data_IF_239862265660
#
_entry.id   IF_239862265660
#
_cell.length_a   1.000
_cell.length_b   1.000
_cell.length_c   1.000
_cell.angle_alpha   90.00
_cell.angle_beta   90.00
_cell.angle_gamma   90.00
#
_symmetry.space_group_name_H-M   'P 1'
#
loop_
_entity.id
_entity.type
_entity.pdbx_description
1 polymer ?
#
# COMPACT_ATOMS: atom_id res chain seq x y z
N UNK A 1 -5.30 0.32 24.87
CA UNK A 1 -4.57 -0.26 24.28
C UNK A 1 -4.41 -0.74 23.73
N UNK A 2 -4.32 -0.85 22.17
CA UNK A 2 -4.68 -1.62 21.03
C UNK A 2 -4.26 -1.42 20.10
N UNK A 3 -2.80 -2.37 20.43
CA UNK A 3 -1.79 -2.31 19.07
C UNK A 3 -2.58 -2.99 17.74
N UNK A 4 -2.89 -1.88 16.71
CA UNK A 4 -3.08 -2.23 15.44
C UNK A 4 -2.27 -3.15 15.13
N UNK A 5 -2.83 -4.44 14.63
CA UNK A 5 -2.52 -5.87 13.64
C UNK A 5 -2.34 -5.43 12.33
N UNK A 6 -1.29 -5.20 11.51
CA UNK A 6 -1.15 -5.01 10.16
C UNK A 6 -1.84 -5.92 9.66
N UNK A 7 -2.49 -4.50 8.56
CA UNK A 7 -3.75 -4.70 7.82
C UNK A 7 -3.02 -5.28 6.39
N UNK A 8 -3.21 -6.87 5.36
CA UNK A 8 -3.23 -7.38 4.49
C UNK A 8 -4.05 -6.68 3.73
N UNK A 9 -3.78 -5.93 2.34
CA UNK A 9 -4.13 -6.02 1.96
C UNK A 9 -4.29 -6.47 0.24
N UNK A 10 -5.33 -6.97 -0.59
CA UNK A 10 -4.93 -7.83 -1.96
C UNK A 10 -5.88 -7.07 -3.00
N UNK A 11 -4.73 -6.57 -3.96
CA UNK A 11 -5.44 -5.86 -4.74
C UNK A 11 -4.47 -6.37 -6.28
N UNK A 12 -5.16 -5.27 -7.36
CA UNK A 12 -4.26 -5.56 -8.21
C UNK A 12 -3.74 -4.47 -9.26
N UNK A 13 -2.63 -4.00 -10.03
CA UNK A 13 -2.04 -3.43 -10.63
C UNK A 13 -3.17 -2.88 -12.22
N UNK A 14 -2.76 -1.75 -12.80
CA UNK A 14 -4.02 -1.50 -13.76
C UNK A 14 -3.47 -2.35 -14.68
N UNK A 15 -2.23 -3.16 -15.12
CA UNK A 15 -1.62 -3.81 -15.87
C UNK A 15 -2.22 -5.37 -15.67
N UNK A 16 -3.32 -5.19 -14.63
CA UNK A 16 -3.87 -6.99 -14.20
C UNK A 16 -3.17 -7.77 -13.11
N UNK A 17 -1.70 -7.33 -12.80
CA UNK A 17 -1.27 -7.93 -11.87
C UNK A 17 -1.44 -7.94 -10.84
N UNK A 18 -1.62 -9.24 -9.84
CA UNK A 18 -1.77 -8.65 -8.41
C UNK A 18 -0.78 -8.60 -7.69
N UNK A 19 -1.30 -8.03 -6.59
CA UNK A 19 -0.20 -7.42 -5.77
C UNK A 19 -1.11 -7.54 -4.08
N UNK A 20 0.05 -7.87 -3.17
CA UNK A 20 -0.10 -7.86 -1.49
C UNK A 20 0.69 -6.76 -0.85
N UNK A 21 -0.24 -5.67 -0.57
CA UNK A 21 0.34 -5.27 0.73
C UNK A 21 0.12 -5.19 2.03
N UNK A 22 1.25 -5.36 3.11
CA UNK A 22 1.35 -5.60 4.36
C UNK A 22 1.35 -3.70 4.95
N UNK A 23 0.60 -3.54 5.43
CA UNK A 23 0.42 -2.40 6.00
C UNK A 23 1.32 -2.33 7.28
N UNK A 24 2.35 -1.45 7.43
CA UNK A 24 2.90 -1.81 8.66
C UNK A 24 2.86 -0.39 9.74
N UNK A 25 2.76 0.75 9.07
CA UNK A 25 3.10 2.24 10.06
C UNK A 25 2.31 2.94 9.26
N UNK A 26 1.21 3.41 10.36
CA UNK A 26 0.46 4.57 9.11
C UNK A 26 1.31 6.00 9.34
N UNK A 27 1.37 6.87 8.72
CA UNK A 27 1.59 8.62 8.56
C UNK A 27 1.34 8.91 8.83
N UNK A 28 0.78 10.32 9.21
CA UNK A 28 0.24 10.84 9.68
C UNK A 28 -0.67 11.44 10.38
N UNK A 29 -1.32 12.07 11.03
CA UNK A 29 -2.67 12.33 12.09
C UNK A 29 -3.80 12.08 11.75
N UNK A 30 -4.23 11.75 12.78
CA UNK A 30 -5.49 11.05 12.48
C UNK A 30 -6.50 12.75 11.76
N UNK A 31 -7.43 12.47 10.32
CA UNK A 31 -8.09 13.45 9.83
C UNK A 31 -6.76 14.00 8.25
N UNK A 32 -5.75 13.63 8.32
CA UNK A 32 -4.85 13.95 7.10
C UNK A 32 -4.99 12.94 6.19
N UNK A 33 -4.37 13.22 4.80
CA UNK A 33 -4.17 12.00 3.97
C UNK A 33 -3.26 10.87 4.44
N UNK A 34 -4.43 9.74 4.00
CA UNK A 34 -3.96 8.24 4.89
C UNK A 34 -2.77 7.76 4.07
N UNK A 35 -1.48 8.25 4.37
CA UNK A 35 -0.14 7.55 4.09
C UNK A 35 0.06 6.33 5.61
N UNK A 36 0.67 5.51 4.15
CA UNK A 36 1.69 4.49 4.93
C UNK A 36 2.60 4.18 4.71
N UNK A 37 3.38 3.08 5.36
CA UNK A 37 4.34 2.77 4.89
C UNK A 37 4.04 1.07 5.22
N UNK A 38 4.65 0.84 4.04
CA UNK A 38 4.00 -0.88 3.59
C UNK A 38 4.92 -1.65 3.21
N UNK A 39 5.16 -3.19 2.88
CA UNK A 39 5.82 -4.15 2.17
C UNK A 39 4.86 -4.58 0.95
N UNK A 40 5.30 -4.43 0.23
CA UNK A 40 4.58 -5.56 -0.93
C UNK A 40 5.43 -6.55 -2.15
N UNK A 41 4.56 -7.33 -2.38
CA UNK A 41 4.34 -8.23 -3.05
C UNK A 41 3.94 -8.52 -4.62
N UNK A 42 4.77 -8.93 -5.24
CA UNK A 42 4.32 -9.40 -7.18
C UNK A 42 5.23 -9.47 -7.59
N UNK A 43 4.40 -10.42 -8.33
CA UNK A 43 5.14 -11.01 -9.91
C UNK A 43 6.06 -10.34 -10.60
N UNK A 44 5.52 -8.82 -10.70
CA UNK A 44 6.66 -8.22 -11.46
C UNK A 44 6.68 -7.00 -10.72
N UNK A 45 7.44 -6.02 -10.76
CA UNK A 45 7.96 -5.04 -9.45
C UNK A 45 7.10 -3.69 -9.52
N UNK A 46 6.58 -3.48 -8.00
CA UNK A 46 5.79 -2.17 -8.10
C UNK A 46 6.64 -1.06 -8.00
N UNK A 47 6.38 0.01 -9.02
CA UNK A 47 7.06 1.27 -9.21
C UNK A 47 6.55 2.19 -8.32
N UNK A 48 7.10 2.98 -8.43
CA UNK A 48 6.49 4.70 -7.61
C UNK A 48 5.70 5.06 -9.03
N UNK A 49 4.23 5.67 -8.52
CA UNK A 49 3.33 6.31 -9.77
C UNK A 49 2.56 4.63 -10.11
N UNK A 50 2.96 3.52 -9.13
CA UNK A 50 1.90 2.92 -9.52
C UNK A 50 0.27 2.80 -8.71
N UNK A 51 -0.99 2.85 -9.43
CA UNK A 51 -2.10 1.98 -8.77
C UNK A 51 -2.26 0.86 -8.74
N UNK A 52 -2.82 0.60 -7.28
CA UNK A 52 -3.28 -0.56 -7.36
C UNK A 52 -4.83 -0.77 -6.75
N UNK A 53 -5.77 -1.48 -7.42
CA UNK A 53 -7.15 -1.62 -7.08
C UNK A 53 -7.07 -2.16 -6.05
N UNK A 54 -7.57 -2.23 -4.32
CA UNK A 54 -7.55 -3.07 -3.63
C UNK A 54 -9.72 -3.52 -3.61
N UNK A 55 -9.72 -4.99 -3.51
CA UNK A 55 -10.94 -4.99 -3.01
C UNK A 55 -11.86 -4.29 -2.17
N UNK A 56 -13.06 -3.60 -2.35
CA UNK A 56 -13.97 -2.61 -1.40
C UNK A 56 -13.99 -1.27 -1.95
N UNK A 57 -13.36 -1.11 -3.10
CA UNK A 57 -13.45 -0.07 -3.88
C UNK A 57 -11.85 0.56 -3.86
N UNK A 58 -10.99 0.42 -2.30
CA UNK A 58 -10.22 1.44 -1.93
C UNK A 58 -9.20 1.55 -3.11
N UNK A 59 -8.67 2.35 -3.59
CA UNK A 59 -7.95 2.39 -3.81
C UNK A 59 -6.14 2.60 -3.64
N UNK A 60 -4.62 2.41 -3.83
CA UNK A 60 -4.30 2.79 -3.61
C UNK A 60 -2.99 3.13 -4.25
N UNK A 61 -1.88 4.65 -4.19
CA UNK A 61 -1.35 5.01 -5.17
C UNK A 61 0.19 4.98 -4.04
N UNK A 62 1.59 4.25 -5.03
CA UNK A 62 2.87 3.94 -5.14
C UNK A 62 3.66 5.05 -4.54
N UNK A 63 3.54 6.00 -3.85
CA UNK A 63 4.04 7.09 -4.05
C UNK A 63 5.56 7.01 -4.38
N UNK A 64 6.28 6.06 -3.17
CA UNK A 64 7.76 6.00 -3.48
C UNK A 64 8.23 4.23 -3.21
N UNK A 65 8.79 4.05 -3.78
CA UNK A 65 9.78 2.74 -3.56
C UNK A 65 10.95 3.18 -2.82
N UNK A 66 10.45 2.88 -1.18
CA UNK A 66 12.28 2.90 -0.40
C UNK A 66 13.10 1.24 -0.42
N UNK A 67 14.23 1.81 0.32
CA UNK A 67 15.15 0.40 0.41
C UNK A 67 14.28 -0.55 1.35
N UNK A 68 14.86 -2.14 0.80
CA UNK A 68 14.32 -3.50 1.19
C UNK A 68 13.30 -3.76 1.34
N UNK A 69 12.69 -3.13 0.34
CA UNK A 69 11.00 -3.80 -0.41
C UNK A 69 9.88 -3.01 0.53
N UNK A 70 10.53 -1.74 1.15
CA UNK A 70 9.39 -0.97 1.84
C UNK A 70 9.00 -0.18 0.15
N UNK A 71 7.82 0.32 0.83
CA UNK A 71 6.54 1.47 -0.07
C UNK A 71 6.09 2.03 0.92
N UNK A 72 6.17 3.71 0.33
CA UNK A 72 4.91 4.59 0.43
C UNK A 72 3.98 4.44 0.09
N UNK A 73 3.02 4.25 0.68
CA UNK A 73 1.85 4.48 0.00
C UNK A 73 0.51 5.26 0.25
N UNK A 74 0.09 5.91 -0.95
CA UNK A 74 -1.67 6.57 -0.39
C UNK A 74 -2.72 5.96 -0.67
N UNK A 75 -3.46 6.10 0.39
CA UNK A 75 -4.46 5.25 0.32
C UNK A 75 -5.93 6.70 0.22
N UNK A 76 -6.93 6.28 -0.87
CA UNK A 76 -8.02 6.84 -1.28
C UNK A 76 -9.03 6.46 -1.60
#
# INVERSE_FOLDING_TARGET
DTRVIPARLFGRKESGGKVELLLVQRHGLPGTEETWMAMGRASKPIRAGAHIQVDGGLRVLVEEKLEGGRLRLRLT
#
